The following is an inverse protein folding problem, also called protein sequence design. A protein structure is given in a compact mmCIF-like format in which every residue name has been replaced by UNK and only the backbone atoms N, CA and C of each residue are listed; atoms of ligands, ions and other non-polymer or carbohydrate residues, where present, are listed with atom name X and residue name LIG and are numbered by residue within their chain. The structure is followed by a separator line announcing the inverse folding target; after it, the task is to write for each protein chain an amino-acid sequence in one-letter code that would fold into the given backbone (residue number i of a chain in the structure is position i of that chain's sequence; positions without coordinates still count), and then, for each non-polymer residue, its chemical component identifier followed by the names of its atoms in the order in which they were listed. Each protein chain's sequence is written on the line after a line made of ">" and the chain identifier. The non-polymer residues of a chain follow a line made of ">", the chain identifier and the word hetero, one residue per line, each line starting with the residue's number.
data_IF_711029735232
#
_entry.id   IF_711029735232
#
_cell.length_a   1.000
_cell.length_b   1.000
_cell.length_c   1.000
_cell.angle_alpha   90.00
_cell.angle_beta   90.00
_cell.angle_gamma   90.00
#
_symmetry.space_group_name_H-M   'P 1'
#
loop_
_entity.id
_entity.type
_entity.pdbx_description
1 polymer ?
#
# COMPACT_ATOMS: atom_id res chain seq x y z
N UNK A 1 -13.25 -0.10 16.56
CA UNK A 1 -14.60 0.85 16.73
C UNK A 1 -14.73 1.20 18.41
N UNK A 2 -14.02 1.32 19.81
CA UNK A 2 -14.36 2.05 20.79
C UNK A 2 -13.90 2.90 20.08
N UNK A 3 -13.00 3.68 19.45
CA UNK A 3 -12.33 5.03 19.46
C UNK A 3 -13.55 6.14 18.92
N UNK A 4 -14.80 5.73 18.11
CA UNK A 4 -15.24 6.81 17.62
C UNK A 4 -15.71 7.13 18.77
N UNK A 5 -16.41 6.10 19.13
CA UNK A 5 -17.56 6.61 20.63
C UNK A 5 -16.70 7.22 21.58
N UNK A 6 -15.64 6.71 22.18
CA UNK A 6 -14.84 7.87 22.76
C UNK A 6 -14.96 9.17 22.34
N UNK A 7 -14.15 9.48 20.91
CA UNK A 7 -14.77 10.64 20.44
C UNK A 7 -15.58 11.69 20.81
N UNK A 8 -16.57 10.88 19.88
CA UNK A 8 -18.35 11.38 20.04
C UNK A 8 -18.77 11.63 21.81
N UNK A 9 -18.25 10.42 22.43
CA UNK A 9 -18.31 11.20 23.88
C UNK A 9 -18.09 12.00 24.65
N UNK A 10 -16.26 12.03 24.42
CA UNK A 10 -15.61 13.54 25.03
C UNK A 10 -15.90 14.79 24.04
N UNK A 11 -16.63 14.63 22.84
CA UNK A 11 -16.85 16.13 21.83
C UNK A 11 -18.45 16.04 22.59
N UNK A 12 -19.20 15.30 22.86
CA UNK A 12 -20.80 15.71 23.45
C UNK A 12 -20.32 15.87 24.62
N UNK A 13 -19.22 15.44 25.98
CA UNK A 13 -19.18 15.85 26.89
C UNK A 13 -18.90 17.39 27.17
N UNK A 14 -17.43 17.35 26.13
CA UNK A 14 -17.39 19.17 25.81
C UNK A 14 -18.66 19.96 25.37
N UNK A 15 -19.55 20.04 24.81
CA UNK A 15 -20.73 20.55 24.07
C UNK A 15 -21.83 20.49 25.24
N UNK A 16 -21.71 19.65 26.33
CA UNK A 16 -22.32 19.40 27.39
C UNK A 16 -22.23 20.48 28.54
N UNK A 17 -20.76 20.41 28.45
CA UNK A 17 -20.22 21.10 29.79
C UNK A 17 -20.06 22.79 29.25
N UNK A 18 -19.91 23.06 28.09
CA UNK A 18 -20.03 24.22 27.85
C UNK A 18 -21.89 25.08 27.86
N UNK A 19 -22.51 24.04 27.27
CA UNK A 19 -23.88 24.59 27.27
C UNK A 19 -24.46 24.66 28.95
N UNK A 20 -23.96 23.36 30.26
CA UNK A 20 -24.38 23.36 31.47
C UNK A 20 -23.75 25.03 32.15
N UNK A 21 -22.76 25.18 31.52
CA UNK A 21 -22.12 26.75 31.90
C UNK A 21 -22.86 27.94 31.77
N UNK A 22 -23.25 27.94 30.65
CA UNK A 22 -23.88 28.94 29.54
C UNK A 22 -25.02 29.06 30.64
N UNK A 23 -26.18 28.14 30.55
CA UNK A 23 -27.28 27.41 31.56
C UNK A 23 -26.94 27.97 33.31
N UNK A 24 -25.70 28.14 33.71
CA UNK A 24 -25.84 28.12 35.30
C UNK A 24 -25.40 29.85 35.00
N UNK A 25 -24.57 30.41 33.95
CA UNK A 25 -24.43 32.18 34.06
C UNK A 25 -25.81 32.47 33.62
N UNK A 26 -27.13 31.90 33.50
CA UNK A 26 -28.23 32.16 32.62
C UNK A 26 -29.52 32.06 34.16
N UNK A 27 -28.75 31.15 34.75
CA UNK A 27 -29.93 30.86 36.16
C UNK A 27 -29.24 32.07 37.46
N UNK A 28 -28.26 32.34 37.39
CA UNK A 28 -27.37 33.43 37.88
C UNK A 28 -27.84 34.82 37.69
N UNK A 29 -28.49 34.89 36.26
CA UNK A 29 -28.36 36.39 35.92
C UNK A 29 -30.19 36.29 36.01
N UNK A 30 -31.04 35.37 36.35
CA UNK A 30 -31.91 35.65 36.50
C UNK A 30 -32.40 35.63 38.02
N UNK A 31 -31.68 35.18 38.32
CA UNK A 31 -31.82 34.94 40.43
C UNK A 31 -31.56 36.39 40.82
N UNK A 32 -30.49 37.23 40.30
CA UNK A 32 -30.40 38.82 40.94
C UNK A 32 -31.33 39.10 41.47
N UNK A 33 -31.62 39.68 42.82
CA UNK A 33 -32.56 40.51 43.11
C UNK A 33 -32.47 41.93 42.72
N UNK A 34 -33.45 42.37 42.13
CA UNK A 34 -33.18 43.86 41.46
C UNK A 34 -32.78 44.12 39.62
N UNK A 35 -33.22 43.22 39.32
CA UNK A 35 -32.78 43.42 37.53
C UNK A 35 -33.76 43.80 36.79
N UNK A 36 -34.50 44.82 36.85
CA UNK A 36 -35.63 45.56 35.75
C UNK A 36 -34.28 46.34 35.30
N UNK A 37 -32.86 46.84 35.87
CA UNK A 37 -32.00 47.15 34.41
C UNK A 37 -30.84 46.38 34.83
N UNK A 38 -31.24 45.15 33.45
CA UNK A 38 -29.98 43.94 33.63
C UNK A 38 -29.53 44.84 32.59
N UNK A 39 -28.24 45.15 33.20
CA UNK A 39 -27.10 46.20 32.31
C UNK A 39 -26.84 45.34 31.00
N UNK A 40 -26.98 45.44 30.20
CA UNK A 40 -26.54 44.79 28.62
C UNK A 40 -25.10 44.44 28.54
N UNK A 41 -23.99 45.67 29.18
CA UNK A 41 -23.63 45.67 29.32
C UNK A 41 -22.11 43.99 30.22
N UNK A 42 -23.13 44.17 31.38
CA UNK A 42 -23.06 43.15 32.11
C UNK A 42 -23.25 41.37 31.79
N UNK A 43 -24.02 41.24 30.72
CA UNK A 43 -24.47 40.16 30.20
C UNK A 43 -23.96 40.00 29.19
N UNK A 44 -23.22 40.76 28.17
CA UNK A 44 -22.26 40.71 27.49
C UNK A 44 -20.86 40.47 27.93
N UNK A 45 -21.01 40.82 29.57
CA UNK A 45 -19.28 40.64 29.85
C UNK A 45 -18.89 39.28 30.11
N UNK A 46 -20.11 38.79 31.00
CA UNK A 46 -20.19 37.31 31.48
C UNK A 46 -19.85 36.29 30.15
N UNK A 47 -20.60 36.38 28.95
CA UNK A 47 -21.09 35.83 27.50
C UNK A 47 -19.70 36.07 27.23
N UNK A 48 -19.33 36.73 26.86
CA UNK A 48 -17.82 37.06 26.17
C UNK A 48 -16.48 36.65 27.52
N UNK A 49 -16.66 36.94 28.71
CA UNK A 49 -15.55 36.17 29.54
C UNK A 49 -15.60 34.30 29.33
N UNK A 50 -16.89 34.30 29.50
CA UNK A 50 -17.34 32.38 29.40
C UNK A 50 -16.95 31.95 27.86
N UNK A 51 -17.08 32.35 26.90
CA UNK A 51 -16.46 31.85 25.85
C UNK A 51 -15.41 32.29 25.62
N UNK A 52 -14.06 33.29 25.97
CA UNK A 52 -12.47 33.57 25.93
C UNK A 52 -12.12 32.41 26.93
N UNK A 53 -12.77 32.11 27.91
CA UNK A 53 -12.50 30.88 28.89
C UNK A 53 -12.25 29.26 27.92
N UNK A 54 -13.21 29.03 27.18
CA UNK A 54 -13.74 27.64 26.44
C UNK A 54 -13.14 27.60 25.55
N UNK A 55 -12.74 28.92 24.82
CA UNK A 55 -12.34 28.66 23.39
C UNK A 55 -10.84 27.95 23.43
N UNK A 56 -9.58 28.48 24.24
CA UNK A 56 -9.24 27.92 23.96
C UNK A 56 -8.62 26.15 24.23
N UNK A 57 -9.63 25.81 25.13
CA UNK A 57 -9.99 24.26 25.24
C UNK A 57 -10.41 23.35 24.20
N UNK A 58 -11.54 24.10 23.71
CA UNK A 58 -12.46 23.76 22.40
C UNK A 58 -11.34 23.27 21.53
N UNK A 59 -10.13 24.69 21.03
CA UNK A 59 -9.49 24.53 19.87
C UNK A 59 -8.00 23.42 20.45
N UNK A 60 -7.96 23.44 21.27
CA UNK A 60 -7.17 22.58 21.43
C UNK A 60 -7.57 20.81 21.43
N UNK A 61 -8.43 20.37 21.96
CA UNK A 61 -9.22 19.49 20.93
C UNK A 61 -9.58 19.27 19.55
N UNK A 62 -10.01 20.43 19.25
CA UNK A 62 -9.82 20.62 17.83
C UNK A 62 -8.91 20.26 16.99
N UNK A 63 -7.73 21.16 17.62
CA UNK A 63 -6.41 21.18 16.56
C UNK A 63 -5.88 19.78 16.81
N UNK A 64 -6.07 18.93 18.25
CA UNK A 64 -5.15 17.83 18.24
C UNK A 64 -6.01 16.62 17.76
N UNK A 65 -7.25 16.15 17.16
CA UNK A 65 -8.18 15.79 16.31
C UNK A 65 -7.88 16.03 15.34
N UNK A 66 -7.56 17.69 14.59
CA UNK A 66 -7.22 17.79 13.20
C UNK A 66 -5.77 16.77 12.87
N UNK A 67 -4.85 16.92 13.93
CA UNK A 67 -3.10 16.64 13.72
C UNK A 67 -3.40 15.09 13.55
N UNK A 68 -4.43 14.49 14.72
CA UNK A 68 -4.41 13.12 14.18
C UNK A 68 -4.99 12.55 13.29
N UNK A 69 -5.91 13.11 12.81
CA UNK A 69 -6.94 12.49 11.28
C UNK A 69 -5.78 13.11 10.43
N UNK A 70 -5.06 13.83 10.22
CA UNK A 70 -4.21 14.43 9.00
C UNK A 70 -3.24 13.36 8.96
N UNK A 71 -2.23 12.76 10.44
CA UNK A 71 -1.27 11.78 10.42
C UNK A 71 -2.12 10.32 9.90
N UNK A 72 -3.06 10.08 10.46
CA UNK A 72 -4.01 9.14 9.75
C UNK A 72 -4.20 8.91 8.27
N UNK A 73 -4.41 10.25 7.99
CA UNK A 73 -4.57 10.20 6.56
C UNK A 73 -3.56 10.36 5.66
N UNK A 74 -2.60 10.92 6.13
CA UNK A 74 -0.86 10.77 5.75
C UNK A 74 -0.80 9.08 5.46
N UNK A 75 -0.95 8.80 6.27
CA UNK A 75 -0.70 7.07 6.88
C UNK A 75 -1.18 6.16 5.86
N UNK A 76 -2.68 6.94 5.47
CA UNK A 76 -3.72 5.72 4.04
C UNK A 76 -3.27 6.19 3.22
N UNK A 77 -2.52 7.77 2.96
CA UNK A 77 -2.11 7.80 0.85
C UNK A 77 -0.74 6.93 1.25
N UNK A 78 -0.21 7.11 1.84
CA UNK A 78 1.63 5.72 1.84
C UNK A 78 1.12 4.33 1.40
N UNK A 79 -0.24 4.27 2.14
CA UNK A 79 -0.41 2.67 2.05
C UNK A 79 -0.58 2.33 1.10
N UNK A 80 -1.44 3.71 0.26
CA UNK A 80 -2.06 3.19 -1.04
C UNK A 80 -1.31 3.62 -2.72
N UNK A 81 0.13 4.30 -2.31
CA UNK A 81 1.05 3.96 -2.90
C UNK A 81 1.84 3.22 -2.89
N UNK A 82 2.19 2.28 -1.82
CA UNK A 82 2.80 0.96 -1.54
C UNK A 82 1.69 0.14 -2.23
N UNK A 83 0.31 -0.33 -2.11
CA UNK A 83 -0.20 -0.73 -2.81
C UNK A 83 -0.26 -0.93 -4.24
N UNK A 84 -0.08 0.53 -4.62
CA UNK A 84 -0.03 0.65 -6.49
C UNK A 84 1.47 0.11 -7.07
N UNK A 85 2.39 0.36 -6.26
CA UNK A 85 4.08 -0.66 -6.05
C UNK A 85 3.50 -2.37 -6.15
N UNK A 86 2.79 -2.25 -5.55
CA UNK A 86 2.84 -3.69 -5.05
C UNK A 86 1.77 -4.49 -6.27
N UNK A 87 0.87 -3.68 -6.46
CA UNK A 87 0.40 -4.52 -8.27
C UNK A 87 1.58 -4.33 -9.40
N UNK A 88 1.89 -3.17 -9.42
CA UNK A 88 2.93 -3.00 -11.03
C UNK A 88 4.04 -4.28 -10.24
N UNK A 89 4.53 -4.54 -9.46
CA UNK A 89 5.34 -5.49 -9.52
C UNK A 89 4.75 -7.22 -9.88
N UNK A 90 3.43 -7.55 -9.30
CA UNK A 90 2.76 -8.10 -9.82
C UNK A 90 2.58 -8.57 -11.14
N UNK A 91 1.93 -7.47 -11.86
CA UNK A 91 1.91 -7.31 -13.13
C UNK A 91 3.07 -7.47 -14.02
N UNK A 92 4.41 -7.56 -13.74
CA UNK A 92 5.22 -7.52 -14.23
C UNK A 92 6.05 -8.74 -14.08
N UNK A 93 5.66 -9.53 -12.82
CA UNK A 93 5.91 -10.99 -12.61
C UNK A 93 5.30 -11.59 -13.48
N UNK A 94 3.61 -11.96 -13.71
CA UNK A 94 2.98 -12.13 -14.54
C UNK A 94 3.33 -12.63 -15.70
N UNK A 95 3.65 -11.38 -16.03
CA UNK A 95 3.92 -11.40 -17.76
C UNK A 95 5.64 -11.96 -17.91
N UNK A 96 5.84 -12.48 -17.18
CA UNK A 96 7.26 -13.19 -17.47
C UNK A 96 6.99 -15.02 -17.03
N UNK A 97 5.82 -15.23 -16.43
CA UNK A 97 5.26 -16.62 -16.36
C UNK A 97 4.55 -16.83 -17.77
N UNK A 98 3.83 -15.75 -18.05
CA UNK A 98 2.99 -16.29 -19.51
C UNK A 98 4.13 -16.18 -20.13
N UNK A 99 5.07 -15.35 -20.78
CA UNK A 99 5.45 -15.51 -21.71
C UNK A 99 6.62 -16.89 -21.37
N UNK A 100 7.21 -17.44 -20.47
CA UNK A 100 7.70 -18.51 -19.97
C UNK A 100 7.48 -19.67 -20.43
N UNK A 101 5.42 -19.77 -19.99
CA UNK A 101 4.83 -20.88 -20.23
C UNK A 101 4.69 -20.74 -21.44
N UNK A 102 4.58 -19.88 -22.01
CA UNK A 102 4.69 -19.78 -23.54
C UNK A 102 5.48 -20.75 -24.48
N UNK A 103 6.65 -19.98 -23.96
CA UNK A 103 7.69 -20.51 -24.53
C UNK A 103 7.93 -22.32 -24.62
N UNK A 104 8.18 -22.39 -22.97
CA UNK A 104 7.98 -23.80 -22.61
C UNK A 104 7.22 -24.74 -22.84
N UNK A 105 5.44 -24.45 -23.51
CA UNK A 105 4.10 -25.04 -24.15
C UNK A 105 4.76 -25.14 -25.45
N UNK A 106 5.56 -24.52 -26.17
CA UNK A 106 5.77 -25.07 -27.55
C UNK A 106 7.20 -25.97 -27.72
N UNK A 107 8.00 -26.15 -26.42
CA UNK A 107 8.52 -27.17 -25.96
C UNK A 107 8.28 -28.48 -25.97
N UNK A 108 7.12 -28.67 -25.27
CA UNK A 108 6.76 -30.10 -24.72
C UNK A 108 6.65 -30.81 -25.99
N UNK A 109 5.56 -30.92 -27.16
CA UNK A 109 5.58 -31.79 -27.85
C UNK A 109 6.47 -32.18 -28.91
N UNK A 110 8.24 -31.67 -29.17
CA UNK A 110 9.22 -31.69 -29.49
C UNK A 110 9.71 -32.58 -28.89
N UNK A 111 9.24 -32.66 -27.38
CA UNK A 111 10.24 -33.65 -26.68
C UNK A 111 9.79 -35.14 -26.25
N UNK A 112 8.42 -35.06 -26.84
CA UNK A 112 7.58 -35.80 -26.67
C UNK A 112 7.19 -37.15 -27.57
N UNK A 113 7.82 -37.03 -29.01
CA UNK A 113 7.90 -37.65 -30.54
C UNK A 113 9.55 -38.14 -30.64
N UNK A 114 9.45 -39.09 -30.24
CA UNK A 114 11.03 -39.94 -30.96
C UNK A 114 11.31 -39.41 -32.13
N UNK A 115 11.03 -38.80 -32.73
CA UNK A 115 11.51 -38.14 -33.77
C UNK A 115 11.96 -36.31 -33.72
N UNK A 116 13.01 -35.73 -33.08
CA UNK A 116 13.41 -34.54 -32.71
C UNK A 116 13.51 -34.16 -34.44
N UNK A 117 12.60 -33.47 -34.66
CA UNK A 117 13.12 -32.29 -35.73
C UNK A 117 13.72 -30.86 -35.65
N UNK A 118 14.99 -31.27 -35.46
CA UNK A 118 15.87 -31.17 -34.96
C UNK A 118 16.02 -29.86 -33.94
N UNK A 119 14.96 -28.59 -33.49
CA UNK A 119 14.99 -27.24 -33.29
C UNK A 119 15.95 -26.80 -32.18
N UNK A 120 17.21 -27.08 -32.00
CA UNK A 120 18.42 -26.52 -31.26
C UNK A 120 18.03 -24.86 -30.54
N UNK A 121 17.26 -24.08 -31.21
CA UNK A 121 17.46 -22.45 -30.86
C UNK A 121 15.92 -22.13 -31.31
N UNK A 122 16.22 -21.05 -29.90
CA UNK A 122 14.91 -20.05 -30.17
C UNK A 122 14.31 -19.37 -31.55
N UNK A 123 15.01 -18.49 -32.27
CA UNK A 123 15.01 -18.42 -33.49
C UNK A 123 14.17 -19.27 -34.38
N UNK A 124 14.35 -20.57 -34.33
CA UNK A 124 13.48 -21.28 -34.76
C UNK A 124 12.46 -21.69 -34.31
N UNK A 125 12.08 -21.35 -33.35
CA UNK A 125 10.38 -21.17 -32.54
C UNK A 125 9.89 -20.15 -32.05
N UNK A 126 10.46 -19.05 -32.62
CA UNK A 126 10.00 -17.85 -32.15
C UNK A 126 9.98 -17.16 -33.07
N UNK A 127 8.81 -17.00 -33.67
CA UNK A 127 8.41 -15.96 -34.88
C UNK A 127 9.15 -14.26 -34.70
N UNK A 128 9.62 -13.40 -35.13
CA UNK A 128 10.41 -12.19 -35.24
C UNK A 128 11.26 -12.45 -33.61
N UNK A 129 11.97 -13.31 -33.64
CA UNK A 129 12.67 -13.23 -32.70
C UNK A 129 13.58 -12.30 -31.84
N UNK A 130 14.64 -11.52 -32.83
CA UNK A 130 15.01 -10.33 -32.51
C UNK A 130 13.94 -9.24 -32.04
N UNK A 131 12.88 -9.22 -32.93
CA UNK A 131 11.88 -8.34 -31.96
C UNK A 131 11.46 -8.82 -30.14
N UNK A 132 11.17 -10.26 -30.60
CA UNK A 132 10.84 -10.18 -28.96
C UNK A 132 11.97 -10.38 -28.11
N UNK A 133 13.34 -10.60 -28.26
CA UNK A 133 14.37 -10.33 -27.26
C UNK A 133 14.08 -8.92 -26.98
N UNK A 134 14.14 -7.57 -27.85
CA UNK A 134 13.93 -6.22 -27.21
C UNK A 134 12.91 -5.95 -26.72
N UNK A 135 11.79 -6.61 -26.54
CA UNK A 135 10.52 -6.19 -25.80
C UNK A 135 10.95 -7.20 -24.39
N UNK A 136 11.64 -8.10 -24.38
CA UNK A 136 11.64 -9.21 -23.07
C UNK A 136 13.09 -7.97 -22.32
N UNK A 137 14.16 -7.23 -22.87
CA UNK A 137 14.88 -6.46 -22.80
C UNK A 137 14.14 -5.20 -22.02
N UNK A 138 13.20 -4.53 -22.68
CA UNK A 138 12.73 -3.66 -22.36
C UNK A 138 12.01 -3.63 -20.99
N UNK A 139 11.13 -4.84 -20.83
CA UNK A 139 10.71 -5.66 -19.71
C UNK A 139 11.25 -5.73 -18.67
N UNK A 140 12.68 -6.18 -18.80
CA UNK A 140 13.51 -6.23 -17.75
C UNK A 140 13.89 -5.21 -17.16
N UNK A 141 14.39 -4.01 -17.69
CA UNK A 141 14.53 -2.71 -17.17
C UNK A 141 13.46 -2.18 -16.37
N UNK A 142 11.92 -2.42 -16.94
CA UNK A 142 10.89 -1.57 -16.18
C UNK A 142 11.23 -2.82 -14.53
N UNK A 143 11.01 -4.21 -14.83
CA UNK A 143 11.10 -5.00 -13.38
C UNK A 143 12.55 -3.99 -12.59
N UNK A 144 13.73 -4.14 -13.14
CA UNK A 144 14.37 -3.44 -12.22
C UNK A 144 14.16 -2.04 -11.30
N UNK A 145 13.64 -1.07 -12.28
CA UNK A 145 12.70 0.15 -11.70
C UNK A 145 11.63 0.20 -10.52
N UNK A 146 10.90 -1.33 -10.65
CA UNK A 146 9.77 -1.43 -10.07
C UNK A 146 10.41 -1.81 -8.97
N UNK A 147 11.31 -2.95 -9.26
CA UNK A 147 11.71 -3.55 -7.59
C UNK A 147 12.20 -2.58 -6.72
N UNK A 148 13.41 -1.69 -6.93
CA UNK A 148 13.38 -0.75 -6.31
C UNK A 148 12.74 0.21 -5.74
N UNK A 149 11.94 0.62 -6.58
CA UNK A 149 10.69 1.63 -5.85
C UNK A 149 10.03 0.67 -5.28
N UNK A 150 9.44 -0.61 -5.04
CA UNK A 150 8.96 -1.46 -4.45
C UNK A 150 10.00 -1.96 -2.77
N UNK A 151 11.33 -1.71 -3.06
CA UNK A 151 12.22 -1.82 -1.89
C UNK A 151 12.00 -0.38 -1.12
N UNK A 152 11.92 0.71 -2.01
CA UNK A 152 11.81 1.60 -1.21
C UNK A 152 10.24 1.96 -0.12
N UNK A 153 9.56 1.90 -0.76
CA UNK A 153 7.69 1.74 -0.34
C UNK A 153 7.73 0.69 1.08
N UNK A 154 8.11 -0.26 0.73
CA UNK A 154 8.13 -1.40 1.62
C UNK A 154 8.97 -1.07 3.05
N UNK A 155 10.58 -0.54 2.93
CA UNK A 155 11.14 0.14 3.56
C UNK A 155 10.47 1.05 4.68
N UNK A 156 9.82 2.12 3.80
CA UNK A 156 9.17 2.82 4.62
C UNK A 156 7.33 2.28 5.02
N UNK A 157 6.78 1.38 4.75
CA UNK A 157 5.50 1.13 5.14
C UNK A 157 5.94 0.19 6.56
N UNK A 158 7.37 -0.31 6.46
CA UNK A 158 7.87 -1.13 8.02
C UNK A 158 8.21 -0.25 9.13
N UNK A 159 8.64 1.15 8.78
CA UNK A 159 8.80 1.74 9.74
C UNK A 159 7.20 2.00 10.56
N UNK A 160 5.99 2.15 9.71
CA UNK A 160 4.62 2.32 10.08
C UNK A 160 4.14 0.98 10.73
N UNK A 161 4.57 -0.31 10.49
CA UNK A 161 4.79 -1.43 10.50
C UNK A 161 5.45 -2.64 10.97
N UNK A 162 5.96 -2.35 12.22
CA UNK A 162 7.14 -3.56 12.45
C UNK A 162 7.27 -4.95 12.46
N UNK A 163 6.06 -5.11 12.50
CA UNK A 163 5.98 -6.85 12.65
C UNK A 163 6.33 -7.82 10.95
N UNK A 164 6.98 -6.78 10.17
CA UNK A 164 7.08 -7.43 8.73
C UNK A 164 8.02 -8.16 8.56
N UNK A 165 8.57 -9.24 7.86
CA UNK A 165 10.02 -10.24 7.69
C UNK A 165 10.35 -9.37 6.38
N UNK A 166 11.02 -8.36 6.57
CA UNK A 166 11.96 -7.26 5.78
C UNK A 166 13.00 -7.96 4.61
N UNK A 167 13.97 -9.14 5.15
CA UNK A 167 14.79 -9.57 4.64
C UNK A 167 14.67 -10.42 4.07
N UNK A 168 13.91 -11.52 4.14
CA UNK A 168 13.35 -12.70 3.25
C UNK A 168 12.74 -12.10 1.87
N UNK A 169 11.94 -11.04 2.14
CA UNK A 169 11.14 -11.32 1.02
C UNK A 169 11.03 -10.71 -0.18
N UNK A 170 12.73 -9.39 0.69
CA UNK A 170 13.51 -8.82 -0.68
C UNK A 170 14.42 -9.75 -1.05
N UNK A 171 14.98 -10.00 -0.91
CA UNK A 171 16.28 -11.73 -1.15
C UNK A 171 15.24 -12.48 -1.60
N UNK A 172 13.89 -12.81 -2.03
CA UNK A 172 13.25 -13.52 -3.09
C UNK A 172 13.03 -13.19 -3.98
N UNK A 173 12.68 -12.06 -4.06
CA UNK A 173 12.31 -10.92 -5.11
C UNK A 173 13.66 -10.68 -6.11
N UNK A 174 14.78 -10.76 -5.18
CA UNK A 174 16.76 -10.34 -5.98
C UNK A 174 16.35 -11.74 -6.99
N UNK A 175 16.35 -12.90 -6.11
CA UNK A 175 16.60 -14.36 -6.69
C UNK A 175 15.51 -14.47 -8.13
N UNK A 176 14.45 -14.03 -7.82
CA UNK A 176 13.30 -14.06 -8.88
C UNK A 176 14.15 -13.51 -9.96
N UNK A 177 14.40 -12.08 -9.73
CA UNK A 177 14.94 -11.31 -10.64
C UNK A 177 15.95 -11.95 -11.30
N UNK A 178 17.09 -12.09 -10.61
CA UNK A 178 18.20 -13.41 -11.57
C UNK A 178 18.16 -14.50 -11.94
N UNK A 179 16.83 -15.25 -11.36
CA UNK A 179 15.89 -16.18 -12.59
C UNK A 179 15.86 -15.68 -13.93
N UNK A 180 15.09 -14.83 -13.75
CA UNK A 180 14.84 -13.99 -15.06
C UNK A 180 15.96 -13.23 -15.73
N UNK A 181 17.35 -13.17 -15.12
CA UNK A 181 18.36 -12.19 -15.47
C UNK A 181 18.79 -13.81 -16.36
N UNK A 182 19.04 -15.13 -15.89
CA UNK A 182 19.47 -16.33 -16.40
C UNK A 182 18.44 -16.84 -17.97
N UNK A 183 17.30 -16.87 -17.68
CA UNK A 183 16.07 -16.45 -19.18
C UNK A 183 16.84 -15.67 -20.08
N UNK A 184 17.10 -14.18 -20.01
CA UNK A 184 17.38 -13.72 -20.65
C UNK A 184 18.58 -13.89 -21.44
N UNK A 185 19.43 -14.26 -20.90
CA UNK A 185 20.83 -15.20 -21.22
C UNK A 185 20.81 -16.33 -22.15
N UNK A 186 19.57 -17.26 -21.72
CA UNK A 186 19.31 -18.68 -22.32
C UNK A 186 18.89 -18.02 -24.03
N UNK A 187 17.41 -16.90 -24.01
CA UNK A 187 16.73 -16.42 -24.94
C UNK A 187 18.01 -16.25 -26.20
N UNK A 188 18.97 -15.15 -25.12
CA UNK A 188 19.68 -14.57 -26.40
C UNK A 188 21.11 -14.83 -26.93
N UNK A 189 21.52 -16.14 -25.93
CA UNK A 189 22.81 -16.82 -26.13
C UNK A 189 21.60 -18.18 -27.46
N UNK A 190 20.74 -18.28 -27.22
CA UNK A 190 20.24 -18.97 -28.18
C UNK A 190 20.12 -20.76 -27.52
N UNK A 191 20.22 -20.74 -26.44
CA UNK A 191 20.45 -21.71 -25.64
C UNK A 191 18.99 -22.62 -25.11
N UNK A 192 18.25 -23.19 -26.04
CA UNK A 192 17.18 -24.05 -25.74
C UNK A 192 17.31 -25.05 -24.51
N UNK A 193 18.45 -25.65 -24.19
CA UNK A 193 18.24 -26.71 -23.58
C UNK A 193 18.53 -26.15 -22.22
N UNK A 194 19.27 -25.01 -21.86
CA UNK A 194 19.03 -24.52 -20.58
C UNK A 194 18.03 -23.93 -19.95
N UNK A 195 17.34 -23.54 -20.84
CA UNK A 195 15.67 -22.79 -20.73
C UNK A 195 15.30 -23.95 -20.12
N UNK A 196 15.02 -25.38 -20.88
CA UNK A 196 13.77 -25.92 -20.52
C UNK A 196 14.38 -26.66 -19.63
N UNK A 197 15.64 -26.95 -18.62
CA UNK A 197 16.25 -27.59 -17.91
C UNK A 197 15.59 -26.81 -16.28
N UNK A 198 15.89 -25.92 -16.66
CA UNK A 198 15.47 -23.98 -15.59
C UNK A 198 13.98 -24.26 -15.79
N UNK A 199 13.04 -24.60 -16.78
CA UNK A 199 11.74 -24.00 -16.21
C UNK A 199 10.82 -24.60 -14.96
N UNK A 200 11.42 -25.38 -14.30
CA UNK A 200 10.73 -26.16 -13.18
C UNK A 200 10.59 -25.19 -11.77
N UNK A 201 12.26 -24.68 -11.92
CA UNK A 201 12.80 -23.95 -11.04
C UNK A 201 12.16 -22.67 -10.90
N UNK A 202 12.12 -22.11 -12.33
CA UNK A 202 11.12 -20.91 -12.47
C UNK A 202 10.13 -20.88 -11.89
N UNK A 203 9.41 -21.79 -12.67
CA UNK A 203 7.63 -22.16 -12.37
C UNK A 203 7.45 -21.95 -10.22
N UNK A 204 8.03 -22.37 -9.92
CA UNK A 204 8.57 -22.78 -8.09
C UNK A 204 8.73 -21.89 -7.13
N UNK A 205 9.42 -20.73 -7.71
CA UNK A 205 10.45 -19.36 -7.69
C UNK A 205 8.70 -18.38 -8.14
N UNK A 206 8.44 -18.49 -9.19
CA UNK A 206 6.97 -17.82 -9.49
C UNK A 206 5.63 -18.05 -8.34
N UNK A 207 5.69 -19.33 -8.13
CA UNK A 207 4.16 -19.88 -7.96
C UNK A 207 4.29 -19.16 -6.32
N UNK A 208 5.83 -19.21 -5.29
CA UNK A 208 5.90 -19.07 -4.39
C UNK A 208 6.04 -16.98 -3.98
N UNK A 209 6.07 -16.52 -5.51
CA UNK A 209 6.74 -15.11 -5.41
C UNK A 209 4.89 -14.81 -5.55
N UNK A 210 4.19 -15.06 -5.83
CA UNK A 210 2.59 -14.64 -6.40
C UNK A 210 2.20 -14.70 -5.25
N UNK A 211 2.13 -16.27 -4.32
CA UNK A 211 1.38 -16.18 -3.18
C UNK A 211 1.86 -15.15 -1.99
N UNK A 212 3.11 -14.58 -1.62
CA UNK A 212 3.72 -13.95 -1.30
C UNK A 212 2.96 -12.18 -1.29
N UNK A 213 3.13 -12.19 -2.25
CA UNK A 213 2.63 -10.79 -3.03
C UNK A 213 0.78 -10.88 -2.65
N UNK A 214 -0.01 -11.79 -3.22
CA UNK A 214 -1.12 -11.93 -2.74
C UNK A 214 -1.58 -11.89 -1.23
N UNK A 215 -0.78 -12.51 -0.54
CA UNK A 215 -0.69 -12.40 1.05
C UNK A 215 -0.60 -10.66 1.67
N UNK A 216 0.40 -9.93 0.93
CA UNK A 216 0.91 -8.65 1.10
C UNK A 216 -0.47 -7.79 0.79
N UNK A 217 -0.96 -8.26 -0.33
CA UNK A 217 -2.31 -7.33 -0.95
C UNK A 217 -3.18 -7.72 -0.04
N UNK A 218 -3.70 -8.93 0.74
CA UNK A 218 -4.76 -8.94 1.10
C UNK A 218 -4.54 -8.52 3.22
N UNK A 219 -3.58 -7.99 3.22
CA UNK A 219 -2.87 -7.19 4.77
C UNK A 219 -2.96 -5.74 4.44
N UNK A 220 -2.79 -5.42 3.07
CA UNK A 220 -2.97 -4.06 2.90
C UNK A 220 -4.53 -3.89 3.09
N UNK A 221 -4.86 -4.16 1.93
CA UNK A 221 -6.65 -4.16 2.12
C UNK A 221 -7.32 -4.29 3.31
N UNK A 222 -6.94 -5.26 4.50
CA UNK A 222 -7.36 -4.85 5.94
C UNK A 222 -7.30 -3.79 6.33
N UNK A 223 -5.76 -2.93 6.44
CA UNK A 223 -5.26 -2.21 7.32
C UNK A 223 -5.91 -0.83 6.37
N UNK A 224 -6.21 -1.11 5.38
CA UNK A 224 -6.86 0.63 4.29
C UNK A 224 -8.44 0.69 4.63
N UNK A 225 -8.70 -0.62 5.16
CA UNK A 225 -10.18 -0.68 5.73
C UNK A 225 -10.76 -0.02 6.98
N UNK A 226 -9.47 -0.26 7.81
CA UNK A 226 -9.66 0.49 9.53
C UNK A 226 -9.38 2.04 9.51
#
# INVERSE_FOLDING_TARGET
>A
MSDKNEIVNNLAGALVAIFVGCLVVICIIVNLPNTKELDGALIANVLVGGVTLFAPIAAYYLLNDWKEQYNISLEKDDLKSFKIQLKKLRENIDYYEVHYRGVHSLLIPINENDNPHNINSFSELISDYDLVVKEIQKKRRELSFIAISYEQDLKYYMKITPDFVLETEFEKINCFVEEIDKFFEYIKDNDLKSFFLTYDEFSNSYDFLNEMLENQMIDLDQKLRV
#
